data_IF_454695919654
#
_entry.id   IF_454695919654
#
_cell.length_a   1.000
_cell.length_b   1.000
_cell.length_c   1.000
_cell.angle_alpha   90.00
_cell.angle_beta   90.00
_cell.angle_gamma   90.00
#
_symmetry.space_group_name_H-M   'P 1'
#
loop_
_entity.id
_entity.type
_entity.pdbx_description
1 polymer ?
#
# COMPACT_ATOMS: atom_id res chain seq x y z
N UNK A 1 3.73 -13.58 -13.44
CA UNK A 1 3.18 -13.60 -12.51
C UNK A 1 2.48 -11.91 -12.87
N UNK A 2 1.14 -11.88 -12.18
CA UNK A 2 0.11 -10.57 -11.79
C UNK A 2 1.02 -9.90 -10.89
N UNK A 3 2.30 -9.11 -10.96
CA UNK A 3 2.62 -8.23 -10.47
C UNK A 3 2.45 -6.89 -9.75
N UNK A 4 1.01 -6.73 -10.09
CA UNK A 4 -0.19 -5.63 -9.43
C UNK A 4 -1.22 -6.10 -8.94
N UNK A 5 -0.80 -5.36 -7.36
CA UNK A 5 -2.00 -5.53 -6.61
C UNK A 5 -3.14 -4.24 -6.27
N UNK A 6 -4.62 -4.82 -6.97
CA UNK A 6 -5.74 -3.66 -6.93
C UNK A 6 -5.77 -3.36 -5.59
N UNK A 7 -6.15 -1.99 -5.29
CA UNK A 7 -6.95 -1.67 -4.07
C UNK A 7 -7.67 -2.60 -3.12
N UNK A 8 -8.26 -2.99 -3.89
CA UNK A 8 -9.54 -4.16 -3.27
C UNK A 8 -8.64 -5.25 -3.22
N UNK A 9 -7.72 -5.69 -3.44
CA UNK A 9 -6.87 -7.27 -3.05
C UNK A 9 -5.76 -6.57 -2.11
N UNK A 10 -5.06 -5.40 -2.02
CA UNK A 10 -4.66 -4.84 -1.08
C UNK A 10 -5.83 -5.28 0.38
N UNK A 11 -7.25 -4.81 0.06
CA UNK A 11 -8.06 -4.70 1.75
C UNK A 11 -7.70 -6.31 1.94
N UNK A 12 -7.98 -7.15 0.98
CA UNK A 12 -8.33 -8.63 1.58
C UNK A 12 -6.93 -9.39 1.43
N UNK A 13 -5.87 -8.99 1.47
CA UNK A 13 -4.43 -9.39 1.77
C UNK A 13 -4.24 -8.96 3.40
N UNK A 14 -4.14 -7.74 3.53
CA UNK A 14 -4.01 -7.15 4.90
C UNK A 14 -5.12 -7.33 5.84
N UNK A 15 -6.82 -7.35 5.45
CA UNK A 15 -7.73 -7.60 5.97
C UNK A 15 -8.35 -6.29 6.63
N UNK A 16 -8.02 -4.95 5.85
CA UNK A 16 -8.36 -3.75 6.41
C UNK A 16 -9.44 -3.40 5.14
N UNK A 17 -9.76 -2.23 5.84
CA UNK A 17 -10.84 -1.30 5.70
C UNK A 17 -10.61 -0.47 4.26
N UNK A 18 -10.94 -0.23 3.00
CA UNK A 18 -10.57 0.86 1.97
C UNK A 18 -9.95 1.74 2.76
N UNK A 19 -10.73 2.80 3.97
CA UNK A 19 -10.19 3.97 5.02
C UNK A 19 -9.19 3.60 5.34
N UNK A 20 -8.67 2.62 5.71
CA UNK A 20 -7.24 1.98 6.17
C UNK A 20 -6.75 2.53 5.01
N UNK A 21 -6.30 1.88 3.99
CA UNK A 21 -5.89 2.31 2.80
C UNK A 21 -5.70 3.49 2.05
N UNK A 22 -6.47 4.20 2.24
CA UNK A 22 -7.09 5.72 1.60
C UNK A 22 -6.03 6.65 3.09
N UNK A 23 -5.76 5.94 4.44
CA UNK A 23 -4.63 6.23 5.16
C UNK A 23 -3.53 6.19 4.98
N UNK A 24 -2.98 5.27 4.33
CA UNK A 24 -1.94 4.72 4.30
C UNK A 24 -1.14 5.76 2.97
N UNK A 25 -2.30 5.87 2.02
CA UNK A 25 -1.63 6.51 0.96
C UNK A 25 -1.69 7.77 1.27
N UNK A 26 -2.34 8.42 2.36
CA UNK A 26 -2.45 9.88 2.46
C UNK A 26 -1.67 10.20 3.40
N UNK A 27 -1.60 9.33 4.45
CA UNK A 27 -0.44 9.64 6.03
C UNK A 27 0.85 9.25 5.94
N UNK A 28 0.69 8.08 5.41
CA UNK A 28 2.30 7.25 5.17
C UNK A 28 2.62 7.36 3.86
N UNK A 29 2.07 7.43 2.76
CA UNK A 29 2.68 7.91 0.92
C UNK A 29 2.71 6.14 0.45
N UNK A 30 1.71 5.53 0.42
CA UNK A 30 1.57 4.27 -0.15
C UNK A 30 1.52 4.31 -1.44
N UNK A 31 2.70 3.68 -2.40
CA UNK A 31 3.06 4.17 -3.42
C UNK A 31 2.15 3.04 -4.39
N UNK A 32 0.77 4.00 -4.96
CA UNK A 32 -0.30 3.55 -5.69
C UNK A 32 -0.13 3.88 -6.49
N UNK A 33 -0.05 3.47 -7.71
CA UNK A 33 0.36 4.13 -9.74
C UNK A 33 -1.44 3.71 -9.77
N UNK A 34 -1.55 5.50 -10.53
CA UNK A 34 -2.80 5.80 -10.86
C UNK A 34 -2.92 5.10 -12.46
N UNK A 35 -3.73 3.91 -13.37
CA UNK A 35 -3.46 3.60 -14.76
C UNK A 35 -4.47 5.04 -14.69
N UNK A 36 -5.36 5.10 -14.22
CA UNK A 36 -6.94 6.14 -14.94
C UNK A 36 -7.50 6.58 -13.42
N UNK A 37 -8.29 7.58 -13.55
CA UNK A 37 -8.85 8.01 -12.13
C UNK A 37 -9.98 7.32 -11.28
N UNK A 38 -10.17 5.78 -12.33
CA UNK A 38 -10.60 4.60 -11.30
C UNK A 38 -9.93 3.51 -11.16
N UNK A 39 -8.41 3.56 -11.92
CA UNK A 39 -7.99 2.36 -11.52
C UNK A 39 -6.87 2.87 -11.01
N UNK A 40 -6.57 2.20 -9.80
CA UNK A 40 -5.00 2.45 -8.87
C UNK A 40 -4.46 0.76 -8.56
N UNK A 41 -2.97 0.66 -8.72
CA UNK A 41 -2.51 -0.44 -8.33
C UNK A 41 -1.03 -0.26 -7.79
N UNK A 42 -1.01 -0.90 -6.48
CA UNK A 42 0.61 -1.25 -6.23
C UNK A 42 1.26 -2.34 -6.73
N UNK A 43 3.02 -2.12 -7.07
CA UNK A 43 3.57 -3.27 -7.85
C UNK A 43 3.57 -3.76 -6.07
N UNK A 44 4.37 -5.70 -6.26
CA UNK A 44 4.46 -5.86 -5.47
C UNK A 44 5.83 -5.84 -4.70
N UNK A 45 6.46 -5.53 -5.66
CA UNK A 45 8.11 -4.64 -5.02
C UNK A 45 8.30 -3.53 -4.44
N UNK A 46 6.73 -2.37 -5.09
CA UNK A 46 6.57 -1.35 -4.56
C UNK A 46 6.11 -1.46 -2.68
N UNK A 47 5.18 -2.38 -2.82
CA UNK A 47 4.71 -2.54 -1.57
C UNK A 47 5.51 -3.25 -0.43
N UNK A 48 6.85 -3.81 -1.02
CA UNK A 48 7.34 -4.57 -0.01
C UNK A 48 8.36 -3.65 0.70
N UNK A 49 8.71 -2.60 -0.42
CA UNK A 49 10.04 -1.66 0.22
C UNK A 49 9.01 -0.42 0.47
N UNK A 50 7.57 -0.24 0.78
CA UNK A 50 7.03 0.56 1.59
C UNK A 50 6.96 -0.09 3.01
N UNK A 51 6.36 -1.52 3.08
CA UNK A 51 6.20 -2.44 4.11
C UNK A 51 7.72 -2.23 5.08
N UNK A 52 8.57 -2.12 4.44
CA UNK A 52 10.01 -2.01 5.44
C UNK A 52 10.51 -1.13 5.87
N UNK A 53 9.92 0.29 4.81
CA UNK A 53 10.32 1.77 5.34
C UNK A 53 9.74 1.53 6.66
N UNK A 54 8.60 1.22 6.52
CA UNK A 54 7.50 1.44 7.80
C UNK A 54 7.71 0.59 8.85
N UNK A 55 8.05 -0.69 8.94
CA UNK A 55 8.86 -1.29 10.09
C UNK A 55 10.18 -0.30 10.50
N UNK A 56 10.84 0.16 9.57
CA UNK A 56 11.91 0.78 10.49
C UNK A 56 11.65 2.21 11.21
N UNK A 57 10.83 2.88 10.62
CA UNK A 57 10.35 3.94 11.19
C UNK A 57 9.94 3.63 12.44
N UNK A 58 9.00 2.50 12.10
CA UNK A 58 8.86 2.11 13.88
C UNK A 58 9.30 1.51 15.02
N UNK A 59 10.96 1.41 14.60
CA UNK A 59 11.80 1.19 15.40
C UNK A 59 12.56 2.70 16.05
N UNK A 60 12.38 3.27 15.66
CA UNK A 60 12.96 4.83 15.67
C UNK A 60 12.08 5.67 17.51
N UNK A 61 11.07 5.11 17.34
CA UNK A 61 10.21 5.62 18.55
C UNK A 61 10.25 4.58 19.64
N UNK A 62 11.56 4.31 20.58
CA UNK A 62 11.08 3.66 21.96
C UNK A 62 12.60 4.84 22.50
#
# INVERSE_FOLDING_TARGET
>A
MKDRISKQELEELYGVTRHTIETWRRKYGLPMIEISSHKKYIRREDLVKWEDEMKDKLEVEV
#
